data_IF_872042744174
#
_entry.id   IF_872042744174
#
_cell.length_a   1.000
_cell.length_b   1.000
_cell.length_c   1.000
_cell.angle_alpha   90.00
_cell.angle_beta   90.00
_cell.angle_gamma   90.00
#
_symmetry.space_group_name_H-M   'P 1'
#
loop_
_entity.id
_entity.type
_entity.pdbx_description
1 polymer ?
#
# COMPACT_ATOMS: atom_id res chain seq x y z
N UNK A 1 1.27 0.61 30.65
CA UNK A 1 0.38 1.96 30.15
C UNK A 1 1.14 2.30 28.59
N UNK A 2 2.58 2.26 28.59
CA UNK A 2 3.66 3.20 27.23
C UNK A 2 2.81 1.79 26.57
N UNK A 3 3.39 1.14 26.67
CA UNK A 3 3.21 -0.49 25.77
C UNK A 3 1.74 -0.36 24.93
N UNK A 4 0.86 -0.13 25.59
CA UNK A 4 -0.97 0.17 25.42
C UNK A 4 -0.89 1.47 24.20
N UNK A 5 0.11 2.23 24.71
CA UNK A 5 -0.30 3.57 23.88
C UNK A 5 0.19 3.62 22.25
N UNK A 6 1.61 2.93 22.47
CA UNK A 6 2.00 2.44 21.44
C UNK A 6 0.94 1.35 20.34
N UNK A 7 0.16 0.08 21.07
CA UNK A 7 -0.10 -0.55 20.30
C UNK A 7 -1.21 0.52 19.81
N UNK A 8 -1.87 1.36 20.27
CA UNK A 8 -2.78 1.60 19.62
C UNK A 8 -2.95 2.95 18.42
N UNK A 9 -1.62 3.42 18.90
CA UNK A 9 -0.46 3.70 17.82
C UNK A 9 -0.69 3.58 16.67
N UNK A 10 0.10 2.48 16.59
CA UNK A 10 -0.02 0.89 15.17
C UNK A 10 -1.30 0.76 14.67
N UNK A 11 -2.43 0.70 15.47
CA UNK A 11 -3.51 0.68 14.77
C UNK A 11 -4.10 1.89 14.08
N UNK A 12 -4.12 3.11 14.87
CA UNK A 12 -4.14 4.23 14.50
C UNK A 12 -3.77 4.42 12.99
N UNK A 13 -2.80 4.09 13.05
CA UNK A 13 -1.56 4.30 11.50
C UNK A 13 -2.25 3.33 10.26
N UNK A 14 -2.40 2.50 11.20
CA UNK A 14 -2.80 1.69 9.89
C UNK A 14 -4.28 1.73 9.18
N UNK A 15 -4.93 2.33 10.35
CA UNK A 15 -6.36 2.62 9.68
C UNK A 15 -6.21 4.01 8.87
N UNK A 16 -5.40 5.15 9.27
CA UNK A 16 -5.06 6.16 8.03
C UNK A 16 -4.19 5.66 7.15
N UNK A 17 -3.45 4.98 7.25
CA UNK A 17 -2.83 4.10 5.80
C UNK A 17 -4.23 4.04 4.46
N UNK A 18 -5.13 3.04 5.42
CA UNK A 18 -5.88 2.07 4.69
C UNK A 18 -6.88 3.72 4.15
N UNK A 19 -6.66 4.45 4.93
CA UNK A 19 -8.34 5.58 4.72
C UNK A 19 -7.57 6.38 3.80
N UNK A 20 -6.32 6.92 3.63
CA UNK A 20 -5.83 7.33 2.13
C UNK A 20 -5.49 6.99 1.22
N UNK A 21 -5.52 5.67 1.03
CA UNK A 21 -5.34 4.83 0.29
C UNK A 21 -7.14 4.31 -0.88
N UNK A 22 -7.96 4.30 0.16
CA UNK A 22 -9.13 4.21 -0.16
C UNK A 22 -9.85 5.65 -0.57
N UNK A 23 -8.93 6.78 -0.60
CA UNK A 23 -9.46 8.31 -1.00
C UNK A 23 -9.11 8.33 -1.92
N UNK A 24 -7.40 7.50 -2.43
CA UNK A 24 -7.00 7.79 -3.65
C UNK A 24 -7.89 6.93 -4.26
N UNK A 25 -7.89 5.45 -4.46
CA UNK A 25 -8.81 4.99 -5.08
C UNK A 25 -10.09 5.47 -5.60
N UNK A 26 -10.88 6.41 -4.66
CA UNK A 26 -11.71 6.78 -5.34
C UNK A 26 -11.81 7.87 -5.93
N UNK A 27 -10.78 9.10 -6.03
CA UNK A 27 -10.50 9.99 -6.79
C UNK A 27 -9.52 9.76 -7.78
N UNK A 28 -8.21 9.40 -7.76
CA UNK A 28 -7.25 9.18 -8.50
C UNK A 28 -6.25 7.73 -8.38
N UNK A 29 -6.88 6.79 -8.36
CA UNK A 29 -6.09 6.00 -8.07
C UNK A 29 -4.78 5.15 -8.77
N UNK A 30 -4.32 6.54 -9.35
CA UNK A 30 -2.98 6.03 -10.26
C UNK A 30 -1.99 6.59 -9.33
N UNK A 31 -1.08 6.03 -8.55
CA UNK A 31 -0.03 6.37 -8.01
C UNK A 31 1.51 5.58 -8.58
N UNK A 32 2.66 6.23 -7.09
CA UNK A 32 3.64 5.70 -7.58
C UNK A 32 3.86 4.89 -6.38
N UNK A 33 4.84 3.94 -6.83
CA UNK A 33 5.08 3.21 -5.88
C UNK A 33 6.64 2.29 -5.38
N UNK A 34 7.15 2.38 -3.99
CA UNK A 34 7.89 1.44 -3.92
C UNK A 34 8.02 0.00 -2.90
N UNK A 35 8.11 -0.31 -3.51
CA UNK A 35 8.17 -2.26 -2.55
C UNK A 35 9.46 -3.17 -2.33
N UNK A 36 10.08 -3.95 -1.67
CA UNK A 36 10.94 -4.41 -1.24
C UNK A 36 10.41 -5.47 -0.07
N UNK A 37 10.20 -6.52 -1.00
CA UNK A 37 9.10 -7.48 -0.01
C UNK A 37 10.32 -8.80 -0.33
N UNK A 38 10.34 -9.53 0.64
CA UNK A 38 11.14 -10.91 0.29
C UNK A 38 10.35 -12.11 0.31
N UNK A 39 8.75 -12.49 0.90
CA UNK A 39 7.73 -13.38 0.94
C UNK A 39 6.86 -13.00 0.51
N UNK A 40 6.28 -12.98 -0.49
CA UNK A 40 7.02 -13.23 -2.02
C UNK A 40 8.05 -12.45 -2.31
N UNK A 41 8.99 -12.82 -3.32
CA UNK A 41 9.78 -11.75 -3.51
C UNK A 41 9.15 -10.49 -4.27
N UNK A 42 9.48 -9.37 -4.32
CA UNK A 42 8.70 -8.63 -5.09
C UNK A 42 9.72 -7.09 -4.98
N UNK A 43 9.94 -6.74 -5.75
CA UNK A 43 11.03 -5.63 -5.90
C UNK A 43 10.67 -4.67 -7.12
N UNK A 44 9.97 -3.19 -6.59
CA UNK A 44 9.24 -2.38 -7.44
C UNK A 44 9.99 -1.11 -7.44
N UNK A 45 10.81 -0.08 -7.76
CA UNK A 45 11.11 0.71 -7.44
C UNK A 45 10.54 2.32 -8.72
N UNK A 46 9.63 3.21 -7.63
CA UNK A 46 9.42 4.01 -8.50
C UNK A 46 7.95 3.94 -9.45
N UNK A 47 7.14 2.67 -9.32
CA UNK A 47 6.61 2.12 -10.70
C UNK A 47 5.15 2.70 -10.52
N UNK A 48 4.64 3.10 -11.71
CA UNK A 48 3.49 3.50 -11.81
C UNK A 48 2.11 2.27 -11.79
N UNK A 49 1.12 2.39 -10.42
CA UNK A 49 0.67 1.30 -10.61
C UNK A 49 -1.23 1.95 -10.26
N UNK A 50 -2.31 1.51 -10.47
CA UNK A 50 -3.34 1.68 -10.67
C UNK A 50 -4.14 1.06 -9.21
N UNK A 51 -4.62 1.75 -8.35
CA UNK A 51 -4.96 0.80 -6.93
C UNK A 51 -6.38 0.51 -7.69
N UNK A 52 -6.26 -1.19 -7.73
CA UNK A 52 -8.31 -1.52 -8.38
C UNK A 52 -8.80 -2.05 -7.09
N UNK A 53 -8.21 -1.92 -5.68
CA UNK A 53 -9.14 -2.51 -4.68
C UNK A 53 -8.69 -2.40 -3.07
N UNK A 54 -9.57 -2.08 -2.54
CA UNK A 54 -9.19 -1.70 -1.22
C UNK A 54 -9.99 -2.43 -0.21
N UNK A 55 -9.19 -3.21 0.63
CA UNK A 55 -9.96 -4.59 1.48
C UNK A 55 -9.64 -4.40 2.94
N UNK A 56 -9.85 -4.82 3.98
CA UNK A 56 -9.75 -4.50 5.21
C UNK A 56 -8.38 -5.07 5.35
N UNK A 57 -7.41 -5.84 5.13
CA UNK A 57 -6.25 -5.78 5.41
C UNK A 57 -5.40 -5.30 4.51
N UNK A 58 -5.39 -5.69 2.84
CA UNK A 58 -4.65 -5.63 2.22
C UNK A 58 -5.35 -4.75 0.95
N UNK A 59 -4.22 -4.30 -0.17
CA UNK A 59 -5.33 -3.33 -1.32
C UNK A 59 -4.70 -4.21 -2.35
N UNK A 60 -5.09 -3.71 -3.76
CA UNK A 60 -4.84 -4.23 -4.67
C UNK A 60 -4.40 -3.55 -6.15
N UNK A 61 -2.92 -3.49 -6.71
CA UNK A 61 -2.52 -2.67 -7.45
C UNK A 61 -2.26 -3.23 -8.44
N UNK A 62 -2.32 -2.73 -9.84
CA UNK A 62 -1.98 -3.10 -11.67
C UNK A 62 -1.14 -2.04 -11.61
N UNK A 63 0.27 -3.03 -12.49
CA UNK A 63 1.02 -1.63 -13.12
C UNK A 63 0.71 -1.22 -13.96
N UNK A 64 1.01 -0.53 -14.37
CA UNK A 64 0.29 0.45 -15.80
C UNK A 64 1.92 0.15 -16.52
N UNK A 65 1.20 -0.43 -17.37
CA UNK A 65 2.09 -1.12 -18.21
C UNK A 65 1.26 -0.90 -19.65
N UNK A 66 1.98 -1.02 -21.10
CA UNK A 66 1.47 -1.49 -22.41
C UNK A 66 1.90 -3.24 -22.49
N UNK A 67 2.23 -3.99 -21.57
CA UNK A 67 1.87 -5.90 -21.38
C UNK A 67 0.96 -5.92 -21.28
N UNK A 68 0.77 -7.48 -20.49
CA UNK A 68 -0.12 -8.19 -19.74
C UNK A 68 -0.20 -7.49 -18.31
N UNK A 69 -1.47 -7.15 -17.84
CA UNK A 69 -1.61 -6.63 -16.97
C UNK A 69 -0.91 -7.64 -15.34
N UNK A 70 -0.55 -6.90 -14.29
CA UNK A 70 0.74 -7.50 -13.50
C UNK A 70 -0.07 -7.06 -12.22
N UNK A 71 -0.95 -7.69 -11.44
CA UNK A 71 -1.45 -7.39 -10.44
C UNK A 71 -0.46 -8.02 -8.57
N UNK A 72 -1.05 -7.21 -8.00
CA UNK A 72 -0.53 -7.37 -6.86
C UNK A 72 -1.32 -7.16 -5.35
N UNK A 73 -1.60 -8.22 -4.59
CA UNK A 73 -1.77 -7.75 -3.06
C UNK A 73 -0.52 -7.16 -2.48
N UNK A 74 -0.84 -5.96 -1.74
CA UNK A 74 -0.32 -5.68 -0.72
C UNK A 74 -0.69 -4.83 0.42
N UNK A 75 0.08 -5.48 1.79
CA UNK A 75 -0.50 -4.97 2.79
C UNK A 75 -0.15 -3.76 3.50
N UNK A 76 -1.47 -3.70 4.51
CA UNK A 76 -1.35 -1.98 4.80
C UNK A 76 0.12 -1.75 5.84
N UNK A 77 0.31 -3.36 6.68
CA UNK A 77 1.38 -3.53 7.70
C UNK A 77 2.59 -3.14 6.38
N UNK A 78 3.09 -3.64 5.50
CA UNK A 78 4.22 -3.70 5.07
C UNK A 78 4.12 -1.50 4.58
N UNK A 79 3.00 -1.26 4.31
CA UNK A 79 3.59 0.64 4.46
C UNK A 79 3.72 0.93 5.51
N UNK A 80 3.16 0.52 6.61
CA UNK A 80 3.77 0.82 8.32
C UNK A 80 5.31 0.68 8.25
N UNK A 81 5.83 -0.67 7.78
CA UNK A 81 7.06 -0.81 8.31
C UNK A 81 8.24 -0.56 7.08
N UNK A 82 7.57 0.43 5.75
CA UNK A 82 8.25 1.11 4.91
C UNK A 82 8.93 0.39 3.92
N UNK A 83 8.40 -1.28 4.03
CA UNK A 83 8.35 -2.44 2.87
C UNK A 83 7.74 -2.05 1.60
N UNK A 84 6.86 -1.22 2.04
CA UNK A 84 5.84 -0.18 0.73
C UNK A 84 6.11 1.23 1.12
N UNK A 85 6.27 2.12 -0.56
CA UNK A 85 6.32 3.27 0.10
C UNK A 85 5.19 3.67 -1.09
N UNK A 86 4.74 5.01 -0.59
CA UNK A 86 3.52 5.25 -1.60
C UNK A 86 3.97 6.77 -1.40
N UNK A 87 4.61 7.00 -2.90
CA UNK A 87 5.41 8.45 -3.28
C UNK A 87 4.20 9.31 -3.74
N UNK A 88 3.26 9.29 -3.92
CA UNK A 88 2.60 10.25 -4.09
C UNK A 88 0.88 10.30 -3.53
N UNK A 89 1.04 10.22 -2.01
CA UNK A 89 -0.03 10.13 -1.09
C UNK A 89 0.52 11.33 -0.31
#
# INVERSE_FOLDING_TARGET
>A
MIESVGMMNDIYELQQIRQRISERYLSDPTIRINVSLRQPRLHLNNVPVKITGVYRHIFQVEEVSSGPPKRHALQYTDVLTHDIELLDL
#
